data_IF_162666384946
#
_entry.id   IF_162666384946
#
_cell.length_a   1.000
_cell.length_b   1.000
_cell.length_c   1.000
_cell.angle_alpha   90.00
_cell.angle_beta   90.00
_cell.angle_gamma   90.00
#
_symmetry.space_group_name_H-M   'P 1'
#
loop_
_entity.id
_entity.type
_entity.pdbx_description
1 polymer ?
#
# COMPACT_ATOMS: atom_id res chain seq x y z
N UNK A 1 -6.27 -5.44 -5.49
CA UNK A 1 -6.41 -5.38 -4.51
C UNK A 1 -5.53 -4.99 -3.63
N UNK A 2 -5.43 -4.25 -2.54
CA UNK A 2 -4.16 -3.75 -1.58
C UNK A 2 -4.77 -3.84 -0.15
N UNK A 3 -4.00 -5.04 0.80
CA UNK A 3 -4.35 -5.53 2.07
C UNK A 3 -3.02 -4.85 2.65
N UNK A 4 -3.25 -3.94 3.82
CA UNK A 4 -2.16 -3.56 5.15
C UNK A 4 -2.35 -4.87 5.97
N UNK A 5 -0.92 -5.08 6.59
CA UNK A 5 -0.63 -6.23 7.46
C UNK A 5 -0.01 -5.39 8.80
N UNK A 6 -0.33 -6.22 10.01
CA UNK A 6 0.27 -5.40 11.16
C UNK A 6 1.48 -4.91 11.70
N UNK A 7 2.57 -5.94 10.46
CA UNK A 7 3.52 -5.53 10.19
C UNK A 7 4.14 -4.32 9.78
N UNK A 8 3.02 -3.85 8.65
CA UNK A 8 3.65 -2.87 8.37
C UNK A 8 3.84 -3.05 6.44
N UNK A 9 3.56 -3.95 6.22
CA UNK A 9 3.42 -4.13 4.92
C UNK A 9 2.28 -3.90 3.98
N UNK A 10 2.36 -3.49 3.25
CA UNK A 10 1.44 -3.73 1.93
C UNK A 10 1.76 -4.30 0.70
N UNK A 11 0.30 -5.28 0.59
CA UNK A 11 0.47 -6.12 -0.69
C UNK A 11 -0.49 -5.92 -1.70
N UNK A 12 -0.01 -5.55 -2.81
CA UNK A 12 -0.97 -5.99 -3.56
C UNK A 12 -1.51 -6.92 -4.37
N UNK A 13 -2.69 -7.42 -4.74
CA UNK A 13 -2.81 -8.37 -5.78
C UNK A 13 -3.99 -8.00 -6.49
N UNK A 14 -3.69 -9.49 -7.73
CA UNK A 14 -4.92 -8.96 -8.67
C UNK A 14 -6.17 -9.91 -8.32
N UNK A 15 -6.96 -8.32 -8.84
CA UNK A 15 -8.48 -8.37 -8.19
C UNK A 15 -9.66 -9.39 -8.86
N UNK A 16 -9.01 -10.27 -9.67
CA UNK A 16 -9.35 -11.55 -10.16
C UNK A 16 -9.19 -13.05 -9.58
N UNK A 17 -7.74 -12.87 -9.49
CA UNK A 17 -6.97 -14.28 -9.66
C UNK A 17 -6.38 -14.35 -7.58
N UNK A 18 -6.56 -13.08 -7.38
CA UNK A 18 -6.09 -13.08 -5.78
C UNK A 18 -4.57 -13.62 -5.91
N UNK A 19 -4.01 -13.29 -6.89
CA UNK A 19 -2.21 -13.62 -6.71
C UNK A 19 -1.65 -12.36 -6.36
N UNK A 20 -0.76 -12.87 -5.54
CA UNK A 20 0.07 -11.78 -5.24
C UNK A 20 1.02 -11.17 -6.65
N UNK A 21 0.98 -9.54 -6.71
CA UNK A 21 1.60 -8.79 -7.93
C UNK A 21 2.80 -8.46 -7.36
N UNK A 22 2.85 -7.72 -6.12
CA UNK A 22 3.97 -6.82 -5.48
C UNK A 22 3.73 -6.96 -3.83
N UNK A 23 4.84 -6.39 -3.13
CA UNK A 23 4.72 -6.40 -1.53
C UNK A 23 5.71 -5.20 -1.32
N UNK A 24 5.18 -4.34 -0.29
CA UNK A 24 6.29 -3.57 0.29
C UNK A 24 6.31 -3.00 1.39
N UNK A 25 7.16 -2.88 2.17
CA UNK A 25 7.45 -2.79 3.77
C UNK A 25 7.54 -1.70 3.88
N UNK A 26 7.04 -1.02 5.03
CA UNK A 26 7.26 0.24 5.53
C UNK A 26 8.02 0.07 6.80
N UNK A 27 8.76 1.01 7.14
CA UNK A 27 9.41 1.46 9.05
C UNK A 27 8.39 2.05 9.30
N UNK A 28 7.37 2.54 9.25
CA UNK A 28 6.25 3.11 10.40
C UNK A 28 5.01 2.50 10.06
N UNK A 29 3.59 2.47 10.91
CA UNK A 29 2.65 1.54 11.09
C UNK A 29 1.42 2.34 9.98
N UNK A 30 1.54 1.40 8.65
CA UNK A 30 0.29 2.36 7.74
C UNK A 30 -0.83 2.74 8.22
N UNK A 31 -1.29 4.18 7.82
CA UNK A 31 -2.97 4.44 9.02
C UNK A 31 -3.42 4.23 7.52
N UNK A 32 -3.16 4.56 6.57
CA UNK A 32 -4.46 5.11 5.68
C UNK A 32 -3.70 4.64 3.82
N UNK A 33 -4.40 3.99 3.27
CA UNK A 33 -4.10 4.34 1.67
C UNK A 33 -5.22 5.13 1.06
N UNK A 34 -4.90 5.48 0.11
CA UNK A 34 -5.32 5.84 -1.04
C UNK A 34 -5.34 5.81 -2.57
N UNK A 35 -5.84 5.11 -3.41
CA UNK A 35 -5.43 4.96 -4.69
C UNK A 35 -6.37 5.97 -5.68
N UNK A 36 -5.77 6.00 -6.61
CA UNK A 36 -6.08 7.17 -7.90
C UNK A 36 -5.78 7.32 -8.58
N UNK A 37 -6.04 7.50 -9.92
CA UNK A 37 -5.36 8.03 -11.43
C UNK A 37 -3.42 7.32 -11.45
N UNK A 38 -4.09 5.81 -11.18
CA UNK A 38 -2.08 5.53 -11.36
C UNK A 38 -1.12 6.01 -9.90
N UNK A 39 -1.80 6.41 -8.91
CA UNK A 39 -0.82 7.01 -8.21
C UNK A 39 -1.50 6.35 -6.63
N UNK A 40 -0.69 5.49 -5.93
CA UNK A 40 -0.90 5.27 -4.28
C UNK A 40 -0.37 5.81 -3.15
N UNK A 41 -1.19 6.72 -2.66
CA UNK A 41 -0.72 7.45 -1.23
C UNK A 41 -0.77 6.53 -0.53
N UNK A 42 0.33 6.45 0.60
CA UNK A 42 0.34 6.07 2.00
C UNK A 42 0.50 6.54 2.97
N UNK A 43 -0.25 7.15 3.78
CA UNK A 43 -0.56 7.71 5.16
C UNK A 43 0.11 7.18 6.32
N UNK A 44 0.83 7.47 7.09
CA UNK A 44 1.82 6.94 7.84
C UNK A 44 1.38 7.30 9.47
N UNK A 45 1.70 6.86 10.52
CA UNK A 45 1.33 7.01 11.86
C UNK A 45 1.91 8.65 12.20
N UNK A 46 3.31 9.29 12.01
CA UNK A 46 3.27 10.12 11.75
C UNK A 46 2.72 11.41 11.08
N UNK A 47 1.81 10.80 10.51
CA UNK A 47 0.89 11.94 9.34
C UNK A 47 1.82 12.12 7.56
N UNK A 48 2.58 11.44 7.83
CA UNK A 48 3.24 11.69 6.41
C UNK A 48 2.40 11.06 5.14
N UNK A 49 2.64 11.20 4.32
CA UNK A 49 2.08 10.89 3.22
C UNK A 49 3.28 10.61 2.04
N UNK A 50 3.44 9.51 1.96
CA UNK A 50 4.30 8.96 0.89
C UNK A 50 3.46 8.49 -0.23
N UNK A 51 3.69 9.25 -1.91
CA UNK A 51 3.61 8.33 -3.18
C UNK A 51 4.12 6.82 -3.19
N UNK A 52 3.27 5.89 -4.10
CA UNK A 52 3.69 5.08 -4.83
C UNK A 52 3.81 5.07 -6.51
N UNK A 53 4.83 5.47 -7.41
CA UNK A 53 4.01 5.07 -8.18
C UNK A 53 3.88 3.83 -8.74
N UNK A 54 2.88 2.83 -9.86
CA UNK A 54 2.97 1.82 -9.87
C UNK A 54 3.97 1.79 -11.25
N UNK A 55 5.13 1.12 -11.45
CA UNK A 55 6.03 1.12 -12.18
C UNK A 55 5.42 -0.03 -13.37
#
# INVERSE_FOLDING_TARGET
MFVVSPDHTIAAFDAVTLEPVWSRSFERAVTGLFDGGGLLLVLDDAGRLTALAEE
#
